data_IF_346038515513
#
_entry.id   IF_346038515513
#
_cell.length_a   1.000
_cell.length_b   1.000
_cell.length_c   1.000
_cell.angle_alpha   90.00
_cell.angle_beta   90.00
_cell.angle_gamma   90.00
#
_symmetry.space_group_name_H-M   'P 1'
#
loop_
_entity.id
_entity.type
_entity.pdbx_description
1 polymer ?
#
# COMPACT_ATOMS: atom_id res chain seq x y z
N UNK A 1 -11.55 -7.46 -0.56
CA UNK A 1 -10.61 -6.52 0.12
C UNK A 1 -9.55 -6.06 -0.73
N UNK A 2 -8.89 -4.74 -0.95
CA UNK A 2 -7.34 -4.95 -1.14
C UNK A 2 -6.32 -3.87 -0.30
N UNK A 3 -5.54 -4.74 -0.26
CA UNK A 3 -4.29 -5.18 0.92
C UNK A 3 -3.31 -4.25 0.30
N UNK A 4 -2.40 -3.43 1.39
CA UNK A 4 -1.24 -2.28 0.28
C UNK A 4 -0.46 -2.39 1.55
N UNK A 5 0.60 -1.61 1.17
CA UNK A 5 1.85 -1.19 1.56
C UNK A 5 2.20 -0.36 1.37
N UNK A 6 2.51 1.26 1.87
CA UNK A 6 2.71 2.75 1.55
C UNK A 6 4.21 2.76 0.67
N UNK A 7 5.18 1.78 1.38
CA UNK A 7 6.32 1.85 0.47
C UNK A 7 6.66 0.66 -0.18
N UNK A 8 5.86 0.43 -0.62
CA UNK A 8 5.74 -0.38 -1.72
C UNK A 8 5.45 -0.42 -3.32
N UNK A 9 6.19 -0.38 -4.38
CA UNK A 9 6.89 0.48 -5.79
C UNK A 9 5.01 -0.02 -6.39
N UNK A 10 5.32 -1.41 -5.65
CA UNK A 10 3.58 -2.25 -6.75
C UNK A 10 2.52 -2.24 -6.00
N UNK A 11 2.61 -1.46 -4.84
CA UNK A 11 1.20 -0.88 -4.19
C UNK A 11 0.88 0.04 -4.81
N UNK A 12 1.87 1.19 -5.09
CA UNK A 12 1.77 2.05 -5.77
C UNK A 12 0.80 1.79 -7.08
N UNK A 13 1.48 0.84 -7.77
CA UNK A 13 1.31 0.38 -9.49
C UNK A 13 0.08 0.14 -9.46
N UNK A 14 -0.52 -0.68 -8.10
CA UNK A 14 -1.79 -0.96 -8.22
C UNK A 14 -2.85 -0.04 -7.77
N UNK A 15 -3.00 0.51 -7.03
CA UNK A 15 -3.39 1.93 -6.32
C UNK A 15 -3.93 2.43 -7.53
N UNK A 16 -2.64 2.58 -8.75
CA UNK A 16 -3.15 3.89 -9.88
C UNK A 16 -4.16 3.12 -10.36
N UNK A 17 -4.91 2.00 -10.44
CA UNK A 17 -5.69 1.24 -11.25
C UNK A 17 -6.47 0.85 -10.88
N UNK A 18 -6.51 0.13 -9.32
CA UNK A 18 -7.71 -0.54 -8.71
C UNK A 18 -9.08 -0.28 -8.71
N UNK A 19 -9.09 1.31 -8.91
CA UNK A 19 -10.91 1.59 -9.19
C UNK A 19 -11.07 1.76 -10.62
N UNK A 20 -10.40 1.70 -11.04
CA UNK A 20 -10.88 1.29 -12.43
C UNK A 20 -11.31 -0.06 -13.20
N UNK A 21 -10.46 -1.17 -12.38
CA UNK A 21 -10.74 -2.71 -12.34
C UNK A 21 -11.77 -3.14 -11.39
N UNK A 22 -11.66 -2.54 -10.31
CA UNK A 22 -12.59 -2.86 -9.30
C UNK A 22 -13.04 -1.53 -7.93
N UNK A 23 -14.35 -0.89 -8.96
CA UNK A 23 -14.79 -0.12 -8.12
C UNK A 23 -15.17 -0.52 -6.91
N UNK A 24 -15.68 -1.26 -7.00
CA UNK A 24 -15.77 -1.54 -5.31
C UNK A 24 -15.26 -2.07 -4.43
N UNK A 25 -13.68 -2.01 -4.42
CA UNK A 25 -12.79 -2.59 -3.78
C UNK A 25 -12.48 -1.80 -2.59
N UNK A 26 -12.49 -2.52 -1.10
CA UNK A 26 -12.35 -2.14 -0.09
C UNK A 26 -10.91 -2.17 0.47
N UNK A 27 -10.24 -1.03 0.84
CA UNK A 27 -9.02 -0.62 0.99
C UNK A 27 -8.87 -1.12 2.38
N UNK A 28 -7.42 -1.45 2.30
CA UNK A 28 -7.21 -1.83 3.78
C UNK A 28 -5.37 -1.53 3.77
N UNK A 29 -4.99 -0.79 4.58
CA UNK A 29 -3.76 -0.36 5.29
C UNK A 29 -2.86 -1.55 5.96
N UNK A 30 -1.88 -2.06 5.75
CA UNK A 30 -1.39 -2.56 6.28
C UNK A 30 0.19 -2.67 6.52
N UNK A 31 0.65 -2.94 7.64
CA UNK A 31 2.50 -3.07 8.12
C UNK A 31 3.04 -4.32 7.23
N UNK A 32 3.61 -4.07 6.05
CA UNK A 32 3.98 -4.74 4.90
C UNK A 32 5.52 -5.37 5.78
N UNK A 33 6.36 -4.79 6.61
CA UNK A 33 7.45 -5.35 7.46
C UNK A 33 7.01 -6.68 8.09
N UNK A 34 5.69 -6.43 8.53
CA UNK A 34 5.50 -7.23 9.63
C UNK A 34 4.73 -8.66 9.28
N UNK A 35 4.24 -8.54 7.61
CA UNK A 35 3.96 -9.01 6.89
C UNK A 35 4.58 -10.37 5.94
N UNK A 36 6.00 -9.24 5.69
CA UNK A 36 7.31 -10.11 5.09
C UNK A 36 7.58 -10.94 6.53
N UNK A 37 7.88 -10.37 7.59
CA UNK A 37 8.68 -10.98 8.65
C UNK A 37 7.75 -12.32 8.98
N UNK A 38 6.24 -12.19 9.30
CA UNK A 38 5.80 -13.41 9.25
C UNK A 38 5.53 -14.57 8.69
N UNK A 39 6.38 -14.30 6.97
CA UNK A 39 6.48 -15.47 5.99
C UNK A 39 7.55 -15.75 6.22
N UNK A 40 8.88 -15.59 6.97
CA UNK A 40 10.16 -15.87 6.61
C UNK A 40 10.78 -15.07 5.44
N UNK A 41 10.31 -14.34 5.02
CA UNK A 41 10.62 -13.13 4.33
C UNK A 41 11.38 -11.49 4.55
N UNK A 42 12.19 -10.58 3.75
CA UNK A 42 12.68 -9.06 4.44
C UNK A 42 11.91 -8.85 2.63
N UNK A 43 12.35 -7.13 3.06
CA UNK A 43 11.70 -6.59 1.68
C UNK A 43 12.83 -6.45 0.74
N UNK A 44 12.59 -6.92 -1.01
CA UNK A 44 13.56 -7.17 -1.80
C UNK A 44 14.50 -5.80 -1.64
N UNK A 45 13.84 -4.98 -1.19
CA UNK A 45 14.82 -3.58 -1.61
C UNK A 45 16.04 -3.84 -0.73
N UNK A 46 15.95 -4.55 0.19
CA UNK A 46 17.18 -4.74 1.14
C UNK A 46 18.15 -5.67 0.69
N UNK A 47 17.85 -7.15 -0.26
CA UNK A 47 18.41 -7.49 -1.42
C UNK A 47 19.07 -7.27 -2.28
N UNK A 48 20.56 -7.06 -2.34
CA UNK A 48 21.33 -6.17 -3.51
C UNK A 48 21.69 -6.86 -4.54
N UNK A 49 21.17 -8.28 -4.39
CA UNK A 49 21.00 -9.10 -5.64
C UNK A 49 19.77 -8.84 -7.08
N UNK A 50 18.82 -8.39 -5.62
CA UNK A 50 17.18 -8.86 -6.57
C UNK A 50 17.01 -7.25 -6.98
N UNK A 51 17.48 -6.19 -5.90
CA UNK A 51 16.99 -4.89 -5.71
C UNK A 51 17.16 -4.09 -6.99
N UNK A 52 18.22 -3.66 -7.43
CA UNK A 52 18.04 -3.42 -9.16
C UNK A 52 17.26 -3.81 -10.11
N UNK A 53 17.48 -5.36 -10.51
CA UNK A 53 16.49 -5.65 -11.53
C UNK A 53 14.74 -5.77 -11.30
N UNK A 54 14.43 -5.36 -10.10
CA UNK A 54 13.08 -5.37 -9.48
C UNK A 54 12.56 -3.56 -9.58
N UNK A 55 13.58 -2.80 -9.24
CA UNK A 55 13.96 -1.60 -9.46
C UNK A 55 13.15 -1.53 -11.00
N UNK A 56 13.97 -1.86 -11.66
CA UNK A 56 13.86 -1.32 -13.08
C UNK A 56 12.66 -1.90 -13.74
N UNK A 57 11.80 -3.29 -13.08
CA UNK A 57 10.97 -3.98 -13.68
C UNK A 57 9.57 -3.14 -13.09
N UNK A 58 9.79 -2.29 -11.76
CA UNK A 58 9.13 -1.52 -11.23
C UNK A 58 8.62 -0.11 -12.43
N UNK A 59 10.35 0.49 -12.49
CA UNK A 59 9.96 1.52 -13.45
C UNK A 59 9.41 1.49 -14.82
N UNK A 60 9.48 -0.04 -15.60
CA UNK A 60 9.15 -0.61 -16.79
C UNK A 60 7.76 -0.12 -16.63
N UNK A 61 7.23 -1.18 -15.61
CA UNK A 61 5.89 -1.02 -15.67
C UNK A 61 5.09 0.29 -15.37
N UNK A 62 5.33 1.17 -14.84
CA UNK A 62 5.28 2.65 -14.43
C UNK A 62 5.51 3.03 -15.94
N UNK A 63 6.51 3.01 -16.88
CA UNK A 63 6.09 3.90 -17.89
C UNK A 63 5.36 3.11 -18.90
N UNK A 64 5.47 1.77 -19.46
CA UNK A 64 4.30 1.06 -19.90
C UNK A 64 2.87 1.37 -19.45
N UNK A 65 2.47 1.91 -18.49
CA UNK A 65 0.79 2.34 -17.88
C UNK A 65 0.61 4.49 -17.57
N UNK A 66 1.88 4.69 -18.29
CA UNK A 66 1.98 6.34 -18.56
C UNK A 66 2.34 6.99 -17.17
N UNK A 67 2.67 6.58 -16.02
CA UNK A 67 2.80 7.07 -14.72
C UNK A 67 3.70 7.72 -14.55
N UNK A 68 4.83 8.03 -15.49
CA UNK A 68 5.94 9.19 -15.55
C UNK A 68 7.15 7.89 -14.70
N UNK A 69 8.23 8.99 -15.33
CA UNK A 69 9.22 8.24 -14.17
C UNK A 69 9.55 8.30 -13.39
N UNK A 70 9.50 6.82 -12.27
CA UNK A 70 9.56 6.36 -10.89
C UNK A 70 10.94 7.50 -10.17
N UNK A 71 10.96 7.99 -9.42
CA UNK A 71 11.63 8.90 -8.54
C UNK A 71 11.75 8.21 -7.04
N UNK A 72 13.02 6.92 -7.11
CA UNK A 72 13.13 6.19 -5.46
C UNK A 72 13.29 7.29 -4.12
N UNK A 73 12.94 7.34 -3.07
CA UNK A 73 13.12 7.47 -2.29
C UNK A 73 14.70 7.27 -1.46
N UNK A 74 15.30 8.14 -0.71
CA UNK A 74 16.70 8.42 -0.27
C UNK A 74 16.76 8.19 1.01
N UNK A 75 16.33 7.45 1.86
CA UNK A 75 16.91 5.93 1.43
C UNK A 75 15.42 4.91 0.87
N UNK A 76 15.46 4.03 0.44
CA UNK A 76 14.61 3.17 0.26
C UNK A 76 15.21 1.56 0.10
N UNK A 77 14.54 0.73 0.83
CA UNK A 77 13.29 1.17 1.43
C UNK A 77 13.77 1.90 3.30
N UNK A 78 12.61 2.01 3.29
CA UNK A 78 12.94 2.93 4.37
C UNK A 78 11.76 2.39 6.07
N UNK A 79 11.92 3.12 7.22
CA UNK A 79 10.80 2.72 7.88
C UNK A 79 9.07 2.97 7.59
N UNK A 80 8.23 2.24 7.45
CA UNK A 80 6.70 2.71 6.69
C UNK A 80 5.77 2.48 8.08
N UNK A 81 6.56 2.21 9.12
CA UNK A 81 5.69 2.04 10.43
C UNK A 81 4.23 3.50 10.22
N UNK A 82 5.27 4.50 10.47
CA UNK A 82 4.16 5.72 10.62
C UNK A 82 3.40 6.26 9.87
N UNK A 83 3.72 6.10 8.28
CA UNK A 83 2.65 6.24 7.11
C UNK A 83 1.74 4.69 7.31
N UNK A 84 1.86 3.64 7.59
CA UNK A 84 1.34 2.70 7.93
C UNK A 84 -0.08 3.09 8.95
N UNK A 85 0.37 3.79 10.29
CA UNK A 85 -0.40 4.06 11.17
C UNK A 85 -1.73 5.40 10.09
N UNK A 86 -0.53 5.84 9.48
CA UNK A 86 -1.71 6.62 9.05
C UNK A 86 -2.90 6.79 8.15
N UNK A 87 -2.64 5.55 7.32
CA UNK A 87 -3.25 4.79 6.77
C UNK A 87 -4.56 4.38 7.34
N UNK A 88 -4.37 3.74 8.84
CA UNK A 88 -5.57 3.45 9.51
C UNK A 88 -6.27 4.72 10.17
N UNK A 89 -5.66 5.77 10.44
CA UNK A 89 -6.31 6.94 10.86
C UNK A 89 -6.82 7.42 9.37
N UNK A 90 -6.28 7.53 8.74
CA UNK A 90 -7.11 8.15 7.01
C UNK A 90 -8.25 6.89 6.77
N UNK A 91 -8.54 5.84 7.38
CA UNK A 91 -9.54 4.70 7.04
C UNK A 91 -10.78 5.50 7.94
N UNK A 92 -10.29 5.15 9.12
CA UNK A 92 -11.26 6.00 10.14
C UNK A 92 -12.39 7.02 9.80
N UNK A 93 -11.48 7.94 8.86
CA UNK A 93 -11.92 8.77 8.33
C UNK A 93 -12.89 8.61 6.97
N UNK A 94 -12.71 7.47 6.30
CA UNK A 94 -13.10 7.61 4.77
C UNK A 94 -12.31 8.21 3.99
N UNK A 95 -11.69 8.45 3.96
CA UNK A 95 -9.73 9.03 3.40
C UNK A 95 -9.19 8.02 3.01
N UNK A 96 -8.85 6.81 3.04
CA UNK A 96 -7.87 5.68 2.86
C UNK A 96 -7.20 5.86 1.73
N UNK A 97 -8.27 5.65 0.24
CA UNK A 97 -7.74 5.65 -0.64
C UNK A 97 -7.08 7.05 -1.24
N UNK A 98 -7.47 8.35 -0.82
CA UNK A 98 -6.70 9.54 -1.60
C UNK A 98 -5.16 9.64 -0.87
N UNK A 99 -5.42 9.39 0.64
CA UNK A 99 -4.22 9.08 1.41
C UNK A 99 -3.69 8.33 1.04
N UNK A 100 -3.41 6.99 1.19
CA UNK A 100 -2.50 6.50 0.23
C UNK A 100 -1.77 6.97 -1.50
N UNK A 101 -3.04 7.23 -2.08
CA UNK A 101 -2.09 7.48 -3.33
C UNK A 101 -1.34 8.85 -3.07
N UNK A 102 -1.69 9.66 -2.30
CA UNK A 102 -1.17 10.85 -1.90
C UNK A 102 0.27 10.78 -1.83
N UNK A 103 0.01 9.99 -0.36
CA UNK A 103 1.49 9.15 0.15
C UNK A 103 2.31 8.48 -0.66
N UNK A 104 2.07 7.91 -1.70
CA UNK A 104 2.69 6.51 -2.53
C UNK A 104 3.01 7.55 -3.70
N UNK A 105 2.53 8.71 -4.45
CA UNK A 105 2.72 9.51 -5.38
C UNK A 105 4.24 10.28 -4.44
N UNK A 106 4.22 10.69 -3.92
CA UNK A 106 4.73 11.73 -2.79
C UNK A 106 6.37 10.62 -2.59
N UNK A 107 5.87 9.37 -2.71
CA UNK A 107 7.24 8.55 -2.30
C UNK A 107 7.71 8.01 -3.95
N UNK A 108 6.83 8.07 -4.90
CA UNK A 108 7.44 7.49 -6.00
C UNK A 108 7.67 8.12 -7.14
N UNK A 109 6.98 9.28 -6.96
CA UNK A 109 6.82 10.00 -7.97
C UNK A 109 7.58 11.72 -7.92
N UNK A 110 7.79 11.54 -6.84
CA UNK A 110 8.27 12.68 -6.00
C UNK A 110 9.62 12.54 -5.60
N UNK A 111 9.79 11.05 -5.10
CA UNK A 111 11.57 10.44 -4.60
C UNK A 111 11.24 10.80 -2.78
N UNK A 112 9.89 11.43 -2.05
CA UNK A 112 9.98 11.68 -0.90
C UNK A 112 9.88 10.37 0.31
N UNK A 113 10.99 10.39 0.86
CA UNK A 113 10.99 9.83 2.44
C UNK A 113 9.52 9.75 3.23
N UNK A 114 9.24 8.57 3.46
CA UNK A 114 7.47 8.87 4.17
C UNK A 114 8.57 7.76 5.40
N UNK A 115 9.50 7.91 5.35
CA UNK A 115 10.04 7.43 7.27
C UNK A 115 10.33 8.77 7.74
N UNK A 116 10.00 10.06 7.34
CA UNK A 116 10.13 10.93 8.43
C UNK A 116 8.93 11.36 8.60
N UNK A 117 8.40 11.70 9.55
CA UNK A 117 6.95 12.15 10.21
C UNK A 117 6.74 13.20 9.54
N UNK A 118 7.44 14.41 8.66
CA UNK A 118 7.12 15.21 8.32
C UNK A 118 6.32 15.08 6.94
N UNK A 119 6.92 13.95 5.93
CA UNK A 119 6.25 13.69 5.29
C UNK A 119 4.67 12.85 4.99
N UNK A 120 4.95 12.39 6.29
CA UNK A 120 3.43 11.44 6.28
C UNK A 120 2.35 12.53 6.79
N UNK A 121 2.72 13.94 7.60
CA UNK A 121 1.73 14.69 7.60
C UNK A 121 1.44 15.60 6.57
N UNK A 122 2.42 16.05 5.81
CA UNK A 122 2.34 16.69 4.38
C UNK A 122 1.29 15.79 3.42
N UNK A 123 1.57 14.05 3.24
CA UNK A 123 0.48 13.55 2.82
C UNK A 123 -1.14 13.40 3.10
N UNK A 124 -1.17 13.73 4.54
CA UNK A 124 -2.18 13.58 5.40
C UNK A 124 -2.82 15.46 4.46
N UNK A 125 -1.93 16.50 5.06
CA UNK A 125 -2.32 17.94 4.52
C UNK A 125 -3.40 18.19 3.06
N UNK A 126 -2.31 16.87 2.08
CA UNK A 126 -2.48 17.00 1.00
C UNK A 126 -4.23 16.62 0.61
N UNK A 127 -4.92 16.37 1.39
CA UNK A 127 -5.89 15.28 1.25
C UNK A 127 -6.80 16.06 2.41
N UNK A 128 -6.56 17.14 3.06
CA UNK A 128 -7.64 17.81 4.08
C UNK A 128 -7.82 17.12 5.03
N UNK A 129 -6.59 16.47 5.53
CA UNK A 129 -6.92 15.43 7.30
C UNK A 129 -6.08 17.07 7.80
N UNK A 130 -6.37 16.61 8.90
CA UNK A 130 -5.90 17.84 10.07
C UNK A 130 -4.80 17.64 10.87
N UNK A 131 -3.63 18.08 10.53
CA UNK A 131 -2.42 17.30 10.65
C UNK A 131 -1.87 17.49 11.91
N UNK A 132 -2.33 18.18 13.09
CA UNK A 132 -2.18 18.26 14.14
C UNK A 132 -3.02 17.40 15.40
N UNK A 133 -4.09 16.77 14.49
CA UNK A 133 -4.89 15.36 14.58
C UNK A 133 -3.99 14.12 14.22
N UNK A 134 -3.82 14.11 13.05
CA UNK A 134 -2.78 13.04 12.96
C UNK A 134 -1.63 12.69 13.39
N UNK A 135 -0.93 14.07 13.53
CA UNK A 135 0.32 13.74 14.61
C UNK A 135 -0.32 13.08 15.76
N UNK A 136 -0.97 13.72 16.72
CA UNK A 136 -1.83 13.12 18.12
C UNK A 136 -2.00 11.51 17.95
N UNK A 137 -2.70 11.50 16.76
CA UNK A 137 -2.84 9.86 16.47
C UNK A 137 -2.37 9.18 15.94
N UNK A 138 -0.97 9.20 15.44
CA UNK A 138 0.48 8.70 15.54
C UNK A 138 0.96 8.58 16.86
N UNK A 139 1.52 8.99 17.80
CA UNK A 139 1.44 8.51 19.02
C UNK A 139 0.72 7.81 20.07
N UNK A 140 -0.52 7.57 19.50
CA UNK A 140 -1.50 6.97 20.20
C UNK A 140 -1.45 5.45 20.40
N UNK A 141 -1.45 4.87 21.51
CA UNK A 141 -1.23 3.09 21.38
C UNK A 141 -2.28 2.49 20.74
N UNK A 142 -3.49 2.98 21.15
CA UNK A 142 -4.63 2.73 20.09
C UNK A 142 -4.80 2.50 18.76
N UNK A 143 -4.08 3.36 18.14
CA UNK A 143 -3.64 3.31 16.73
C UNK A 143 -2.71 2.33 16.35
N UNK A 144 -1.65 2.32 17.33
CA UNK A 144 -0.92 1.52 17.27
C UNK A 144 -1.25 -0.18 16.85
N UNK A 145 -2.17 -0.69 17.95
CA UNK A 145 -2.89 -2.41 18.70
C UNK A 145 -3.53 -1.91 17.07
N UNK A 146 -4.46 -0.77 16.94
CA UNK A 146 -5.32 -1.17 15.44
C UNK A 146 -4.32 -1.49 14.55
N UNK A 147 -3.17 -1.01 13.96
CA UNK A 147 -2.26 -1.34 12.83
C UNK A 147 -1.86 -2.90 13.13
N UNK A 148 -1.70 -3.21 14.54
CA UNK A 148 -1.21 -4.51 15.08
C UNK A 148 -2.25 -5.60 14.20
N UNK A 149 -3.76 -5.21 14.98
CA UNK A 149 -5.00 -6.09 14.56
C UNK A 149 -4.75 -6.28 13.11
N UNK A 150 -5.19 -4.99 12.19
CA UNK A 150 -5.68 -4.89 10.65
C UNK A 150 -4.38 -5.72 9.48
N UNK A 151 -3.30 -5.70 10.72
CA UNK A 151 -1.80 -6.85 9.64
C UNK A 151 -2.41 -8.29 10.25
N UNK A 152 -2.86 -8.37 10.97
CA UNK A 152 -2.78 -10.26 11.78
C UNK A 152 -4.22 -10.27 11.39
N UNK A 153 -5.04 -9.59 10.92
CA UNK A 153 -6.68 -10.36 10.65
C UNK A 153 -5.69 -10.17 8.45
N UNK A 154 -5.22 -9.73 7.67
CA UNK A 154 -4.91 -9.58 6.68
C UNK A 154 -4.12 -11.02 6.64
N UNK A 155 -3.34 -11.19 7.88
CA UNK A 155 -2.81 -12.74 7.99
C UNK A 155 -3.45 -13.95 7.29
N UNK A 156 -4.18 -13.81 8.72
CA UNK A 156 -5.17 -14.71 9.14
C UNK A 156 -5.75 -14.92 7.83
N UNK A 157 -6.21 -13.92 6.62
CA UNK A 157 -6.85 -13.81 5.69
C UNK A 157 -6.06 -14.92 4.57
N UNK A 158 -4.58 -14.93 4.74
CA UNK A 158 -3.65 -15.74 4.08
C UNK A 158 -2.95 -14.57 3.65
N UNK A 159 -2.71 -13.53 3.47
CA UNK A 159 -2.32 -12.44 2.94
C UNK A 159 -1.17 -12.42 3.23
N UNK A 160 0.16 -12.37 2.19
CA UNK A 160 1.55 -13.25 2.56
C UNK A 160 2.49 -11.72 2.16
N UNK A 161 2.04 -11.24 1.40
CA UNK A 161 2.97 -9.97 0.19
C UNK A 161 1.63 -8.76 0.22
N UNK A 162 1.96 -7.49 -0.24
CA UNK A 162 1.73 -6.53 -0.66
C UNK A 162 2.00 -6.03 -2.04
N UNK A 163 1.26 -5.45 -3.48
CA UNK A 163 -0.23 -5.58 -3.19
C UNK A 163 -0.63 -6.68 -2.82
N UNK A 164 -2.39 -7.23 -2.59
CA UNK A 164 -3.02 -8.46 -2.36
C UNK A 164 -4.18 -8.15 -2.49
N UNK A 165 -5.07 -8.65 -3.25
CA UNK A 165 -6.85 -8.23 -3.29
C UNK A 165 -7.50 -9.58 -3.13
N UNK A 166 -8.27 -9.73 -2.67
CA UNK A 166 -9.07 -10.70 -1.64
C UNK A 166 -10.46 -10.76 -2.58
N UNK A 167 -10.83 -11.57 -3.29
CA UNK A 167 -11.81 -11.84 -4.51
C UNK A 167 -12.90 -12.97 -4.07
N UNK A 168 -13.66 -13.13 -3.68
CA UNK A 168 -14.95 -14.35 -3.44
C UNK A 168 -13.78 -15.49 -2.96
N UNK A 169 -13.00 -15.00 -2.23
CA UNK A 169 -12.28 -16.11 -1.13
C UNK A 169 -11.10 -16.76 -1.89
N UNK A 170 -11.05 -15.89 -3.21
CA UNK A 170 -9.91 -16.21 -3.64
C UNK A 170 -8.69 -14.68 -3.29
N UNK A 171 -6.85 -15.36 -3.17
CA UNK A 171 -6.11 -14.45 -3.05
C UNK A 171 -5.01 -14.07 -4.66
N UNK A 172 -5.27 -13.00 -5.16
CA UNK A 172 -4.39 -12.29 -5.96
C UNK A 172 -3.57 -11.47 -5.30
N UNK A 173 -1.92 -11.99 -5.85
CA UNK A 173 -0.93 -11.38 -5.29
C UNK A 173 -0.15 -10.43 -6.17
N UNK A 174 -0.02 -9.21 -6.47
CA UNK A 174 1.01 -8.56 -7.37
C UNK A 174 -0.13 -7.90 -7.78
N UNK A 175 0.81 -6.57 -8.84
CA UNK A 175 -0.06 -5.79 -9.08
C UNK A 175 -0.34 -6.26 -11.02
N UNK A 176 -0.08 -7.34 -11.07
CA UNK A 176 -0.05 -7.67 -12.45
C UNK A 176 -1.01 -9.22 -12.42
N UNK A 177 -1.68 -8.78 -11.39
CA UNK A 177 -3.01 -10.01 -11.16
C UNK A 177 -4.23 -9.21 -10.66
N UNK A 178 -4.42 -7.76 -11.01
CA UNK A 178 -5.77 -6.93 -10.53
C UNK A 178 -6.18 -7.58 -11.89
N UNK A 179 -6.23 -7.57 -13.24
CA UNK A 179 -7.71 -8.08 -14.20
C UNK A 179 -7.49 -9.58 -13.90
N UNK A 180 -7.05 -10.12 -13.51
CA UNK A 180 -7.62 -11.93 -13.09
C UNK A 180 -8.64 -11.68 -11.69
N UNK A 181 -7.93 -10.56 -10.74
CA UNK A 181 -9.16 -10.80 -10.15
C UNK A 181 -10.62 -9.92 -9.50
N UNK A 182 -10.51 -9.07 -10.85
CA UNK A 182 -11.49 -8.44 -12.05
C UNK A 182 -12.84 -9.42 -12.88
N UNK A 183 -11.86 -10.03 -13.02
CA UNK A 183 -12.43 -11.87 -13.89
C UNK A 183 -12.94 -12.59 -13.40
N UNK A 184 -12.25 -12.30 -11.87
CA UNK A 184 -13.06 -13.59 -10.69
C UNK A 184 -14.47 -12.51 -10.52
N UNK A 185 -14.15 -11.30 -10.22
CA UNK A 185 -15.44 -10.41 -9.49
C UNK A 185 -16.58 -10.89 -10.55
N UNK A 186 -16.62 -10.81 -12.00
CA UNK A 186 -17.66 -11.04 -12.68
C UNK A 186 -18.14 -12.30 -13.06
N UNK A 187 -17.45 -13.41 -12.58
CA UNK A 187 -18.18 -14.44 -12.45
C UNK A 187 -19.10 -15.47 -11.45
N UNK A 188 -18.56 -14.06 -10.49
CA UNK A 188 -18.90 -14.59 -9.29
C UNK A 188 -20.45 -13.65 -9.61
N UNK A 189 -20.39 -12.87 -10.12
CA UNK A 189 -21.91 -11.90 -10.08
C UNK A 189 -22.80 -12.65 -11.30
N UNK A 190 -22.65 -13.64 -12.29
CA UNK A 190 -23.18 -14.32 -13.30
C UNK A 190 -23.62 -16.13 -12.56
N UNK A 191 -23.49 -16.25 -11.20
CA UNK A 191 -23.62 -17.27 -11.00
C UNK A 191 -24.84 -17.09 -9.69
N UNK A 192 -24.94 -15.97 -9.38
CA UNK A 192 -26.26 -15.78 -8.81
C UNK A 192 -27.63 -15.12 -9.01
#
# INVERSE_FOLDING_TARGET
>A
MFFIGAMSPYSWLAAERISQLLPHAIWQGVFAGAIFKANGRSSWGLDEQQRDARMADCEARAAARGLGPLRWPQPWPTNDVAVARAMLFAERRGALEPFALAAMRMAFCEGTDLGELSAVLEAGRRVGIDVDELRRALADQELKDALRAATAEALAAGVFGVPSVIVEGQLFWGDDRLEEAAAATRRGATST
#
